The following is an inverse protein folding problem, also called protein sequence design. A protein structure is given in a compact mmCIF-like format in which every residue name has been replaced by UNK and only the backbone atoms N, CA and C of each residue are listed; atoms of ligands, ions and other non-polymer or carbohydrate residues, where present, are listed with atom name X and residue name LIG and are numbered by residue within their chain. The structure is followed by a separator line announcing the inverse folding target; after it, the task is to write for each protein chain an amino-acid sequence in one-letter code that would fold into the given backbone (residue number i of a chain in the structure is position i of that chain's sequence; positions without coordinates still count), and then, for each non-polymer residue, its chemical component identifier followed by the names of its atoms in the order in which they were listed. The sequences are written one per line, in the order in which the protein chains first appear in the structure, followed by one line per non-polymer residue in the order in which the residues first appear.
data_IF_019669750160
#
_entry.id   IF_019669750160
#
_cell.length_a   1.000
_cell.length_b   1.000
_cell.length_c   1.000
_cell.angle_alpha   90.00
_cell.angle_beta   90.00
_cell.angle_gamma   90.00
#
_symmetry.space_group_name_H-M   'P 1'
#
loop_
_entity.id
_entity.type
_entity.pdbx_description
1 polymer ?
#
# COMPACT_ATOMS: atom_id res chain seq x y z
N UNK A 1 34.39 3.07 -14.32
CA UNK A 1 34.02 3.42 -13.03
C UNK A 1 33.08 4.25 -13.08
N UNK A 2 31.99 3.49 -12.16
CA UNK A 2 30.88 3.57 -11.69
C UNK A 2 30.26 4.82 -10.76
N UNK A 3 29.72 5.79 -11.84
CA UNK A 3 29.31 6.95 -10.83
C UNK A 3 28.28 6.41 -9.95
N UNK A 4 28.66 6.65 -8.54
CA UNK A 4 27.86 6.48 -7.36
C UNK A 4 26.90 7.77 -7.38
N UNK A 5 25.52 7.34 -8.15
CA UNK A 5 24.09 8.26 -8.89
C UNK A 5 23.91 8.24 -6.89
N UNK A 6 24.04 8.96 -5.77
CA UNK A 6 23.65 8.96 -4.47
C UNK A 6 21.79 9.64 -4.78
N UNK A 7 21.22 8.78 -5.00
CA UNK A 7 19.83 9.90 -5.59
C UNK A 7 19.51 9.89 -4.04
N UNK A 8 19.16 11.68 -3.55
CA UNK A 8 18.60 11.65 -2.52
C UNK A 8 17.31 11.79 -2.36
N UNK A 9 16.37 11.24 -1.88
CA UNK A 9 15.43 10.89 -1.47
C UNK A 9 14.79 12.09 -0.58
N UNK A 10 13.83 12.89 -0.97
CA UNK A 10 13.22 14.25 -0.52
C UNK A 10 11.71 13.78 -0.64
N UNK A 11 11.02 13.91 0.70
CA UNK A 11 9.54 13.49 1.00
C UNK A 11 9.08 14.88 1.50
N UNK A 12 7.72 14.92 1.05
CA UNK A 12 6.59 15.80 1.57
C UNK A 12 5.60 15.15 2.74
N UNK A 13 5.38 15.71 3.54
CA UNK A 13 4.08 14.94 4.15
C UNK A 13 2.80 16.00 4.56
N UNK A 14 1.21 14.95 3.95
CA UNK A 14 0.67 15.22 3.90
C UNK A 14 -0.35 14.93 4.65
N UNK A 15 -0.63 15.40 5.84
CA UNK A 15 -1.50 14.66 6.89
C UNK A 15 -2.80 14.85 6.41
N UNK A 16 -3.86 14.11 7.00
CA UNK A 16 -5.52 14.02 6.53
C UNK A 16 -5.94 14.72 8.42
N UNK A 17 -6.64 15.17 7.98
CA UNK A 17 -7.81 15.56 9.18
C UNK A 17 -9.39 15.05 9.16
N UNK A 18 -9.97 14.72 10.12
CA UNK A 18 -9.47 14.20 10.71
C UNK A 18 -8.72 12.51 10.55
N UNK A 19 -6.95 12.14 11.38
CA UNK A 19 -6.78 10.59 11.32
C UNK A 19 -7.63 10.01 11.73
N UNK A 20 -7.63 8.49 11.13
CA UNK A 20 -8.70 7.68 11.09
C UNK A 20 -8.40 6.49 11.50
N UNK A 21 -8.62 5.92 12.41
CA UNK A 21 -8.32 4.36 12.72
C UNK A 21 -8.48 3.71 11.52
N UNK A 22 -8.09 2.61 10.67
CA UNK A 22 -8.10 1.58 9.96
C UNK A 22 -9.05 1.02 9.91
N UNK A 23 -9.90 0.81 10.66
CA UNK A 23 -11.42 -0.32 11.23
C UNK A 23 -12.48 0.64 10.91
N UNK A 24 -12.24 1.78 10.40
CA UNK A 24 -12.94 3.38 10.09
C UNK A 24 -12.96 3.12 8.85
N UNK A 25 -11.83 3.05 7.86
CA UNK A 25 -11.63 3.13 6.72
C UNK A 25 -12.74 2.54 5.65
N UNK A 26 -13.33 3.87 4.60
CA UNK A 26 -14.50 2.93 3.65
C UNK A 26 -14.20 3.69 2.18
N UNK A 27 -15.32 3.51 2.08
CA UNK A 27 -14.81 3.78 0.01
C UNK A 27 -14.73 5.33 -0.06
N UNK A 28 -15.40 5.87 0.91
CA UNK A 28 -14.91 7.75 0.90
C UNK A 28 -13.50 7.94 0.72
N UNK A 29 -13.62 7.31 1.92
CA UNK A 29 -11.39 7.29 2.63
C UNK A 29 -10.42 6.85 1.16
N UNK A 30 -11.15 5.85 0.46
CA UNK A 30 -9.96 5.01 -0.55
C UNK A 30 -10.06 6.66 -1.87
N UNK A 31 -10.98 7.23 -1.76
CA UNK A 31 -11.52 8.18 -2.64
C UNK A 31 -11.09 8.77 -2.85
N UNK A 32 -10.37 9.51 -0.98
CA UNK A 32 -10.08 10.97 -0.86
C UNK A 32 -8.50 10.29 -1.30
N UNK A 33 -7.72 9.48 -0.79
CA UNK A 33 -6.45 8.52 -0.61
C UNK A 33 -6.29 8.87 -2.06
N UNK A 34 -6.78 8.47 -3.46
CA UNK A 34 -6.70 8.27 -4.81
C UNK A 34 -6.85 9.70 -5.33
N UNK A 35 -7.50 10.45 -4.91
CA UNK A 35 -7.60 11.99 -5.09
C UNK A 35 -6.38 12.90 -4.66
N UNK A 36 -5.54 12.22 -3.74
CA UNK A 36 -4.83 13.36 -3.08
C UNK A 36 -3.36 12.62 -3.82
N UNK A 37 -3.66 11.25 -4.35
CA UNK A 37 -2.18 10.79 -5.41
C UNK A 37 -2.62 11.39 -6.83
N UNK A 38 -3.62 11.04 -7.47
CA UNK A 38 -3.74 12.15 -8.35
C UNK A 38 -3.52 13.43 -8.53
N UNK A 39 -3.93 14.52 -7.64
CA UNK A 39 -3.92 15.90 -7.32
C UNK A 39 -2.00 16.28 -7.57
N UNK A 40 -1.51 15.21 -7.04
CA UNK A 40 0.21 15.16 -6.83
C UNK A 40 0.85 14.30 -7.70
N UNK A 41 0.36 13.44 -8.85
CA UNK A 41 0.59 12.26 -9.58
C UNK A 41 2.00 13.38 -10.09
N UNK A 42 1.93 14.32 -10.93
CA UNK A 42 3.33 14.88 -11.86
C UNK A 42 4.23 15.31 -11.09
N UNK A 43 4.10 15.82 -9.56
CA UNK A 43 4.81 16.76 -9.05
C UNK A 43 5.87 15.47 -7.79
N UNK A 44 5.77 14.21 -8.17
CA UNK A 44 6.00 13.19 -7.25
C UNK A 44 6.71 12.11 -8.09
N UNK A 45 7.80 11.27 -7.78
CA UNK A 45 8.45 10.07 -8.57
C UNK A 45 7.73 9.00 -7.97
N UNK A 46 6.96 8.80 -6.81
CA UNK A 46 6.13 7.78 -6.18
C UNK A 46 5.63 8.78 -4.65
N UNK A 47 4.56 7.54 -4.10
CA UNK A 47 3.68 7.71 -2.88
C UNK A 47 4.15 6.35 -2.37
N UNK A 48 4.28 6.97 -0.91
CA UNK A 48 3.83 6.16 0.73
C UNK A 48 2.68 6.73 1.00
N UNK A 49 1.84 5.50 1.18
CA UNK A 49 0.47 5.46 2.57
C UNK A 49 1.24 5.07 3.49
N UNK A 50 0.66 5.85 4.52
CA UNK A 50 0.69 5.34 5.86
C UNK A 50 -0.55 5.01 6.45
N UNK A 51 -0.70 4.41 6.94
CA UNK A 51 -2.29 3.34 7.04
C UNK A 51 -1.80 1.98 8.25
N UNK A 52 -3.10 2.61 9.05
CA UNK A 52 -3.02 1.51 10.14
C UNK A 52 -3.24 -0.08 9.50
N UNK A 53 -3.02 -1.29 10.10
CA UNK A 53 -2.33 -2.73 9.96
C UNK A 53 -3.92 -3.30 9.65
N UNK A 54 -5.22 -3.00 10.27
CA UNK A 54 -6.21 -3.87 10.21
C UNK A 54 -6.93 -4.14 8.80
N UNK A 55 -6.90 -3.01 8.06
CA UNK A 55 -7.09 -2.98 7.08
C UNK A 55 -6.66 -2.28 6.10
N UNK A 56 -5.28 -2.29 6.00
CA UNK A 56 -4.23 -1.88 5.41
C UNK A 56 -4.84 -2.81 3.58
N UNK A 57 -4.61 -4.15 3.44
CA UNK A 57 -5.02 -4.91 2.71
C UNK A 57 -5.72 -4.76 1.49
N UNK A 58 -6.90 -4.51 2.19
CA UNK A 58 -7.94 -4.12 1.88
C UNK A 58 -8.35 -2.70 1.02
N UNK A 59 -7.69 -1.63 1.89
CA UNK A 59 -7.55 -0.35 1.28
C UNK A 59 -6.32 -0.22 -0.34
N UNK A 60 -5.33 -1.53 0.30
CA UNK A 60 -4.45 -1.42 -1.39
C UNK A 60 -4.87 -2.42 -1.93
N UNK A 61 -5.80 -3.16 -1.84
CA UNK A 61 -6.50 -3.78 -2.99
C UNK A 61 -7.72 -2.58 -4.06
N UNK A 62 -8.43 -2.22 -2.91
CA UNK A 62 -9.32 -1.04 -3.50
C UNK A 62 -8.40 -0.15 -4.64
N UNK A 63 -7.34 0.40 -3.87
CA UNK A 63 -6.49 1.31 -4.49
C UNK A 63 -6.06 0.87 -6.08
N UNK A 64 -5.07 -0.32 -5.73
CA UNK A 64 -5.25 -1.26 -6.79
C UNK A 64 -6.46 -1.30 -8.32
N UNK A 65 -7.39 -1.16 -7.99
CA UNK A 65 -8.60 -1.31 -8.94
C UNK A 65 -8.51 0.10 -9.29
N UNK A 66 -8.66 1.23 -8.60
CA UNK A 66 -9.12 2.39 -8.43
C UNK A 66 -8.14 3.15 -9.56
N UNK A 67 -7.02 3.11 -9.01
CA UNK A 67 -5.84 3.46 -9.81
C UNK A 67 -5.44 3.03 -11.38
N UNK A 68 -5.79 3.42 -12.32
CA UNK A 68 -6.16 3.09 -13.74
C UNK A 68 -4.30 4.06 -14.30
N UNK A 69 -4.04 2.96 -15.20
CA UNK A 69 -2.74 3.40 -15.69
C UNK A 69 -2.05 3.93 -15.09
N UNK A 70 -1.39 3.00 -13.86
CA UNK A 70 -0.66 3.79 -12.69
C UNK A 70 1.01 3.72 -13.06
N UNK A 71 1.79 4.10 -13.49
CA UNK A 71 3.42 4.27 -14.03
C UNK A 71 4.35 4.78 -12.50
N UNK A 72 3.50 5.16 -11.32
CA UNK A 72 3.98 5.52 -10.52
C UNK A 72 3.96 4.48 -9.19
N UNK A 73 5.13 4.24 -8.52
CA UNK A 73 4.56 3.13 -7.01
C UNK A 73 4.08 3.91 -6.39
N UNK A 74 2.74 3.33 -5.51
CA UNK A 74 2.27 3.21 -4.08
C UNK A 74 2.19 2.61 -3.43
N UNK A 75 2.92 2.56 -2.24
CA UNK A 75 3.72 1.81 -1.19
C UNK A 75 3.20 1.90 0.02
N UNK A 76 1.98 0.79 0.51
CA UNK A 76 1.26 1.16 1.54
C UNK A 76 2.28 0.34 2.51
N UNK A 77 2.06 1.21 4.09
CA UNK A 77 3.06 1.05 5.10
C UNK A 77 1.96 1.53 6.35
N UNK A 78 3.14 0.70 7.49
CA UNK A 78 2.14 1.06 8.78
C UNK A 78 2.70 0.40 9.95
N UNK A 79 2.63 0.62 11.21
CA UNK A 79 3.14 -0.05 12.39
C UNK A 79 2.46 -0.58 13.13
N UNK A 80 2.65 -1.85 13.76
CA UNK A 80 1.93 -2.26 15.18
C UNK A 80 2.04 -1.25 16.51
N UNK A 81 3.35 -0.94 16.69
CA UNK A 81 3.92 -0.01 17.84
C UNK A 81 4.16 1.65 17.29
N UNK A 82 3.39 2.39 17.40
CA UNK A 82 3.54 3.97 17.50
C UNK A 82 4.97 4.11 17.27
N UNK A 83 5.49 5.06 16.70
CA UNK A 83 6.57 5.62 15.96
C UNK A 83 7.10 6.51 17.08
N UNK A 84 6.13 7.20 18.20
CA UNK A 84 6.96 8.08 19.38
C UNK A 84 7.31 6.38 20.60
N UNK A 85 7.06 5.30 20.52
CA UNK A 85 7.71 4.44 21.48
C UNK A 85 9.15 4.33 21.31
N UNK A 86 10.14 3.60 22.47
CA UNK A 86 11.58 4.03 22.10
C UNK A 86 11.76 2.57 21.44
N UNK A 87 10.77 1.62 21.65
CA UNK A 87 11.32 0.28 20.49
C UNK A 87 9.61 0.01 19.81
N UNK A 88 9.89 0.38 18.52
CA UNK A 88 8.61 0.24 17.79
C UNK A 88 9.42 -0.34 16.52
N UNK A 89 8.52 -0.58 15.63
CA UNK A 89 8.80 -1.08 14.22
C UNK A 89 7.86 0.37 13.18
N UNK A 90 7.50 1.70 13.53
CA UNK A 90 7.65 2.63 12.66
C UNK A 90 8.28 3.19 11.78
N UNK A 91 9.64 3.51 12.81
CA UNK A 91 10.75 3.58 11.97
C UNK A 91 11.03 3.09 10.53
N UNK A 92 11.42 1.78 11.38
CA UNK A 92 11.85 0.63 10.14
C UNK A 92 11.08 0.44 9.06
N UNK A 93 9.82 0.63 9.11
CA UNK A 93 8.70 0.10 7.94
C UNK A 93 8.37 1.61 7.37
N UNK A 94 8.36 2.71 7.87
CA UNK A 94 8.78 3.89 7.14
C UNK A 94 9.81 3.80 6.01
N UNK A 95 10.99 3.81 6.81
CA UNK A 95 12.47 4.12 5.79
C UNK A 95 12.56 2.86 4.59
N UNK A 96 12.13 1.73 5.28
CA UNK A 96 12.00 0.32 4.09
C UNK A 96 10.54 0.80 3.08
N UNK A 97 9.69 1.22 3.42
CA UNK A 97 8.28 2.04 2.15
C UNK A 97 8.89 3.17 1.26
N UNK A 98 10.25 4.05 1.60
CA UNK A 98 11.01 4.96 0.56
C UNK A 98 11.94 3.93 0.03
N UNK A 99 12.26 2.72 0.24
CA UNK A 99 13.20 1.74 -0.36
C UNK A 99 13.03 0.37 -0.85
N UNK A 100 11.60 0.08 -0.36
CA UNK A 100 11.64 -1.43 -0.52
C UNK A 100 10.03 -1.61 -1.02
N UNK A 101 9.15 -2.62 -1.81
CA UNK A 101 8.13 -2.92 -1.99
C UNK A 101 7.78 -4.13 -2.52
N UNK A 102 6.27 -4.46 -1.91
CA UNK A 102 5.47 -5.71 -2.27
C UNK A 102 4.35 -5.06 -3.19
N UNK A 103 3.89 -6.02 -4.10
CA UNK A 103 2.23 -5.60 -5.12
C UNK A 103 1.27 -5.74 -4.31
N UNK A 104 0.89 -4.59 -3.25
CA UNK A 104 -0.31 -4.20 -2.41
C UNK A 104 -1.54 -5.50 -3.02
N UNK A 105 -1.84 -5.79 -4.11
CA UNK A 105 -3.24 -6.25 -4.63
C UNK A 105 -2.86 -8.10 -4.06
N UNK A 106 -1.53 -7.98 -3.93
CA UNK A 106 -1.33 -9.61 -3.40
C UNK A 106 -0.96 -9.59 -2.13
N UNK A 107 -1.09 -8.63 -0.79
CA UNK A 107 -0.48 -9.09 0.24
C UNK A 107 -1.96 -9.02 1.36
N UNK A 108 -1.62 -9.81 2.01
CA UNK A 108 -2.62 -9.97 3.44
C UNK A 108 -2.32 -9.58 4.72
N UNK A 109 -2.43 -9.19 5.65
CA UNK A 109 -2.14 -9.20 6.50
C UNK A 109 -2.06 -10.73 7.82
N UNK A 110 -1.15 -11.27 7.68
CA UNK A 110 -0.54 -13.07 8.36
C UNK A 110 -0.71 -12.58 9.68
N UNK A 111 -0.20 -11.63 10.34
CA UNK A 111 0.29 -11.32 11.82
C UNK A 111 -0.60 -9.89 12.47
N UNK A 112 -0.84 -10.20 13.98
CA UNK A 112 -0.92 -8.58 14.47
C UNK A 112 -0.10 -8.50 15.44
N UNK A 113 0.93 -9.37 15.71
CA UNK A 113 1.74 -9.52 17.06
C UNK A 113 3.08 -9.34 16.49
N UNK A 114 3.71 -10.20 14.56
CA UNK A 114 4.66 -10.11 14.22
C UNK A 114 5.29 -8.59 13.83
N UNK A 115 6.72 -8.35 13.53
CA UNK A 115 6.97 -7.08 12.86
C UNK A 115 7.06 -7.28 11.49
N UNK A 116 6.91 -8.94 11.23
CA UNK A 116 6.40 -8.92 10.15
C UNK A 116 5.19 -9.45 9.66
N UNK A 117 4.23 -8.87 9.56
CA UNK A 117 2.60 -8.57 9.86
C UNK A 117 2.15 -8.81 8.68
N UNK A 118 2.48 -8.56 7.17
CA UNK A 118 2.52 -8.80 6.08
C UNK A 118 3.01 -10.06 5.42
N UNK A 119 2.40 -10.99 4.25
CA UNK A 119 2.44 -12.20 3.67
C UNK A 119 2.11 -11.70 2.23
N UNK A 120 3.13 -12.04 1.23
CA UNK A 120 2.25 -12.73 -0.11
C UNK A 120 2.29 -13.91 -0.73
N UNK A 121 1.02 -14.23 0.00
CA UNK A 121 1.19 -16.30 0.02
C UNK A 121 1.57 -16.78 -1.56
N UNK A 122 0.56 -15.82 -2.82
CA UNK A 122 0.26 -16.02 -3.92
C UNK A 122 1.52 -15.37 -4.73
N UNK A 123 2.30 -14.92 -4.68
CA UNK A 123 3.16 -14.09 -5.39
C UNK A 123 4.87 -13.59 -4.55
N UNK A 124 5.85 -13.73 -5.37
CA UNK A 124 6.97 -13.15 -4.67
C UNK A 124 7.12 -11.98 -4.62
N UNK A 125 7.85 -11.53 -3.46
CA UNK A 125 7.95 -9.86 -3.13
C UNK A 125 8.60 -9.01 -4.61
N UNK A 126 8.44 -7.89 -4.62
CA UNK A 126 8.83 -7.10 -6.14
C UNK A 126 10.40 -6.46 -6.06
N UNK A 127 10.91 -6.44 -4.20
CA UNK A 127 11.73 -5.86 -4.17
C UNK A 127 12.46 -6.90 -2.66
N UNK A 128 13.47 -7.79 -2.86
CA UNK A 128 14.07 -8.20 -1.73
C UNK A 128 15.33 -7.33 -1.14
N UNK A 129 15.09 -7.18 -0.10
CA UNK A 129 16.92 -6.60 0.37
C UNK A 129 17.67 -7.23 1.66
N UNK A 130 18.48 -7.82 0.75
CA UNK A 130 19.95 -8.43 1.10
C UNK A 130 20.89 -7.54 1.90
N UNK A 131 21.90 -7.80 1.50
CA UNK A 131 23.25 -7.09 1.49
C UNK A 131 23.38 -5.92 0.17
N UNK A 132 22.65 -6.62 -0.68
CA UNK A 132 22.22 -6.16 -2.22
C UNK A 132 20.48 -5.86 -2.22
N UNK A 133 20.07 -4.64 -2.73
CA UNK A 133 18.70 -4.45 -3.56
C UNK A 133 18.67 -5.60 -4.40
N UNK A 134 17.86 -6.42 -4.62
CA UNK A 134 17.01 -7.66 -5.98
C UNK A 134 16.10 -7.13 -6.23
N UNK A 135 15.58 -6.29 -7.45
CA UNK A 135 14.41 -6.36 -8.07
C UNK A 135 13.96 -7.04 -8.89
N UNK A 136 13.10 -7.94 -8.41
CA UNK A 136 12.51 -8.46 -9.83
C UNK A 136 11.23 -8.39 -10.80
N UNK A 137 12.06 -7.32 -11.13
CA UNK A 137 11.94 -6.86 -12.87
C UNK A 137 10.94 -7.57 -13.46
N UNK A 138 10.90 -8.85 -13.84
CA UNK A 138 9.67 -9.31 -14.22
C UNK A 138 8.52 -9.28 -13.71
N UNK A 139 8.44 -9.51 -12.46
CA UNK A 139 7.11 -9.26 -11.36
C UNK A 139 6.84 -7.83 -11.34
N UNK A 140 7.81 -6.95 -11.73
CA UNK A 140 6.97 -4.97 -12.55
C UNK A 140 6.24 -5.07 -13.36
N UNK A 141 5.21 -4.75 -12.95
CA UNK A 141 3.79 -4.65 -14.08
C UNK A 141 4.72 -3.31 -14.76
N UNK A 142 5.18 -3.20 -16.25
CA UNK A 142 4.51 -1.44 -16.54
C UNK A 142 3.50 -1.37 -17.29
N UNK A 143 3.39 0.06 -17.00
CA UNK A 143 2.38 0.15 -17.78
C UNK A 143 2.17 0.51 -19.64
N UNK A 144 1.57 -0.55 -20.32
CA UNK A 144 1.58 -0.45 -21.63
C UNK A 144 1.00 -0.14 -22.16
N UNK A 145 0.30 1.21 -21.98
CA UNK A 145 -0.25 2.00 -22.48
C UNK A 145 0.10 3.50 -22.28
N UNK A 146 -0.47 4.69 -23.42
CA UNK A 146 0.16 6.18 -23.24
C UNK A 146 -0.88 6.87 -22.63
N UNK A 147 -1.75 6.04 -22.37
CA UNK A 147 -3.05 6.74 -21.50
C UNK A 147 -2.86 7.18 -20.33
N UNK A 148 -3.14 8.89 -19.71
CA UNK A 148 -2.65 8.80 -18.58
C UNK A 148 -3.38 8.45 -17.40
N UNK A 149 -2.48 8.46 -16.33
CA UNK A 149 -2.46 8.36 -14.97
C UNK A 149 -4.51 8.55 -14.31
N UNK A 150 -5.22 7.82 -14.39
CA UNK A 150 -6.50 8.55 -14.23
C UNK A 150 -7.21 7.58 -12.61
N UNK A 151 -8.40 7.61 -12.32
CA UNK A 151 -9.00 7.10 -11.12
C UNK A 151 -9.98 6.94 -11.32
N UNK A 152 -10.70 5.78 -11.62
CA UNK A 152 -12.17 5.21 -10.99
C UNK A 152 -12.48 5.50 -9.49
N UNK A 153 -13.73 6.35 -9.50
CA UNK A 153 -13.86 6.58 -8.29
C UNK A 153 -15.52 5.91 -7.69
N UNK A 154 -16.06 5.63 -8.80
CA UNK A 154 -17.28 5.11 -8.86
C UNK A 154 -17.36 3.60 -8.67
N UNK A 155 -17.25 3.22 -7.09
CA UNK A 155 -17.13 1.88 -6.86
C UNK A 155 -18.56 1.14 -6.39
N UNK A 156 -18.58 0.23 -6.27
CA UNK A 156 -19.69 -0.10 -5.70
C UNK A 156 -20.35 -0.75 -4.47
N UNK A 157 -20.89 0.03 -3.60
CA UNK A 157 -21.16 -0.05 -2.28
C UNK A 157 -21.64 -1.17 -1.68
N UNK A 158 -22.43 -2.06 -2.62
CA UNK A 158 -23.59 -3.16 -2.50
C UNK A 158 -22.89 -4.43 -2.54
N UNK A 159 -21.15 -4.20 -1.73
CA UNK A 159 -20.57 -5.84 -1.63
C UNK A 159 -20.28 -6.43 -0.34
N UNK A 160 -20.33 -7.60 -0.39
CA UNK A 160 -19.87 -7.83 0.92
C UNK A 160 -19.55 -9.40 0.56
N UNK A 161 -18.77 -9.43 1.95
CA UNK A 161 -17.51 -10.71 2.38
C UNK A 161 -18.45 -11.92 2.65
N UNK A 162 -19.22 -12.58 2.68
CA UNK A 162 -19.74 -14.00 3.29
C UNK A 162 -18.97 -14.75 3.68
N UNK A 163 -18.46 -15.47 4.86
CA UNK A 163 -17.31 -16.10 4.93
C UNK A 163 -18.31 -17.58 5.63
N UNK A 164 -17.80 -18.97 4.71
CA UNK A 164 -18.84 -19.62 5.13
C UNK A 164 -17.91 -20.56 6.69
N UNK A 165 -18.56 -20.71 7.47
CA UNK A 165 -18.30 -21.52 8.54
C UNK A 165 -19.22 -23.02 8.32
N UNK A 166 -19.00 -24.32 9.06
CA UNK A 166 -20.00 -25.48 9.61
C UNK A 166 -20.67 -25.06 10.09
N UNK A 167 -22.24 -25.68 9.67
CA UNK A 167 -23.19 -25.31 10.49
C UNK A 167 -24.10 -23.80 9.94
N UNK A 168 -23.37 -23.31 9.04
CA UNK A 168 -24.25 -21.74 8.47
C UNK A 168 -25.44 -22.36 7.85
N UNK A 169 -26.27 -21.76 8.29
CA UNK A 169 -28.30 -21.66 7.70
C UNK A 169 -28.43 -20.47 6.86
N UNK A 170 -29.26 -20.67 6.38
CA UNK A 170 -29.76 -19.24 4.97
C UNK A 170 -30.62 -18.67 6.09
N UNK A 171 -30.49 -18.90 7.40
CA UNK A 171 -31.33 -18.19 8.37
C UNK A 171 -30.32 -17.79 9.46
N UNK A 172 -28.54 -17.83 9.28
CA UNK A 172 -27.94 -17.30 9.92
C UNK A 172 -26.93 -16.15 9.28
#
# INVERSE_FOLDING_TARGET
KSTNDRRHVIYKIVEFDPLLDSSNIGITDWIKIATCIKDNYQDYDGFVVLHGTDTMAYSASALSFMCENLGKPIVFTGSQIPIFEARNDGVDNFLASLIIVFRGNRCIKYDSRSLSAFTSPNMAPLVTMEIDIKVNYAAVLRAETTEEFSIATNMCRNVVLLRLFPDITPQT
#
